data_IF_531357945068
#
_entry.id   IF_531357945068
#
_cell.length_a   1.000
_cell.length_b   1.000
_cell.length_c   1.000
_cell.angle_alpha   90.00
_cell.angle_beta   90.00
_cell.angle_gamma   90.00
#
_symmetry.space_group_name_H-M   'P 1'
#
loop_
_entity.id
_entity.type
_entity.pdbx_description
1 polymer ?
#
# COMPACT_ATOMS: atom_id res chain seq x y z
N UNK A 1 -59.94 7.76 -16.05
CA UNK A 1 -58.96 8.64 -15.53
C UNK A 1 -58.15 7.78 -14.50
N UNK A 2 -57.21 7.63 -14.81
CA UNK A 2 -56.40 7.19 -14.12
C UNK A 2 -54.87 7.57 -14.20
N UNK A 3 -53.98 7.34 -13.35
CA UNK A 3 -52.45 7.71 -12.62
C UNK A 3 -51.84 8.76 -13.40
N UNK A 4 -51.56 10.02 -12.03
CA UNK A 4 -50.59 10.82 -12.66
C UNK A 4 -50.40 10.62 -10.51
N UNK A 5 -49.14 10.78 -10.30
CA UNK A 5 -48.75 11.49 -9.04
C UNK A 5 -48.52 10.24 -8.05
N UNK A 6 -46.78 9.88 -8.37
CA UNK A 6 -46.28 9.47 -7.61
C UNK A 6 -44.86 8.65 -7.57
N UNK A 7 -43.73 10.33 -8.10
CA UNK A 7 -42.10 9.94 -8.26
C UNK A 7 -41.57 11.16 -7.58
N UNK A 8 -42.01 11.84 -6.82
CA UNK A 8 -41.47 13.70 -6.19
C UNK A 8 -41.00 13.06 -5.05
N UNK A 9 -40.91 12.16 -4.17
CA UNK A 9 -39.92 11.68 -2.81
C UNK A 9 -38.35 11.02 -2.88
N UNK A 10 -38.01 10.50 -4.17
CA UNK A 10 -37.23 9.68 -3.51
C UNK A 10 -35.86 10.85 -4.40
N UNK A 11 -36.09 12.18 -4.80
CA UNK A 11 -35.01 12.92 -5.55
C UNK A 11 -34.76 13.68 -4.77
N UNK A 12 -35.18 14.08 -3.06
CA UNK A 12 -34.66 14.98 -2.30
C UNK A 12 -33.34 14.67 -1.72
N UNK A 13 -32.89 12.88 -1.38
CA UNK A 13 -31.70 12.79 -0.65
C UNK A 13 -30.45 12.99 -1.59
N UNK A 14 -30.72 12.66 -2.78
CA UNK A 14 -29.65 12.84 -3.65
C UNK A 14 -29.16 14.02 -3.70
N UNK A 15 -30.16 15.29 -4.35
CA UNK A 15 -29.60 16.31 -4.01
C UNK A 15 -28.81 16.63 -3.12
N UNK A 16 -29.17 16.56 -1.61
CA UNK A 16 -28.72 16.90 -0.19
C UNK A 16 -27.37 16.24 -0.12
N UNK A 17 -27.00 15.14 -0.84
CA UNK A 17 -25.90 14.25 -0.90
C UNK A 17 -24.83 14.94 -1.64
N UNK A 18 -25.36 14.97 -3.08
CA UNK A 18 -24.82 15.96 -3.81
C UNK A 18 -24.22 17.21 -3.55
N UNK A 19 -24.94 18.20 -2.72
CA UNK A 19 -24.93 19.40 -2.09
C UNK A 19 -23.85 19.48 -1.29
N UNK A 20 -23.76 18.70 -0.41
CA UNK A 20 -22.59 18.15 1.12
C UNK A 20 -21.55 17.83 0.15
N UNK A 21 -21.32 17.18 -0.86
CA UNK A 21 -20.23 16.49 -0.80
C UNK A 21 -19.42 17.64 -1.61
N UNK A 22 -20.45 18.59 -2.83
CA UNK A 22 -20.06 19.91 -3.20
C UNK A 22 -19.06 20.90 -2.17
N UNK A 23 -20.04 21.03 -1.17
CA UNK A 23 -19.60 21.89 0.03
C UNK A 23 -18.45 21.43 0.54
N UNK A 24 -18.38 20.47 1.17
CA UNK A 24 -17.17 19.30 1.31
C UNK A 24 -15.70 19.75 0.29
N UNK A 25 -16.19 19.74 -0.73
CA UNK A 25 -15.10 19.65 -1.56
C UNK A 25 -14.97 21.51 -1.55
N UNK A 26 -15.60 22.30 -1.90
CA UNK A 26 -15.13 23.67 -1.65
C UNK A 26 -14.65 24.16 -0.72
N UNK A 27 -15.04 23.43 0.33
CA UNK A 27 -14.83 24.23 1.74
C UNK A 27 -12.87 24.02 2.06
N UNK A 28 -12.62 22.57 1.32
CA UNK A 28 -11.38 22.00 1.30
C UNK A 28 -10.60 22.40 0.37
N UNK A 29 -10.90 22.51 -0.99
CA UNK A 29 -10.09 23.52 -2.42
C UNK A 29 -10.08 25.18 -1.62
N UNK A 30 -11.04 25.33 -0.46
CA UNK A 30 -10.70 26.76 -0.07
C UNK A 30 -9.12 26.88 1.09
N UNK A 31 -9.54 25.16 1.91
CA UNK A 31 -8.63 24.98 2.67
C UNK A 31 -7.02 25.36 2.35
N UNK A 32 -7.10 24.40 1.30
CA UNK A 32 -5.90 23.98 0.35
C UNK A 32 -5.44 25.29 -0.18
N UNK A 33 -5.95 27.04 -0.94
CA UNK A 33 -5.67 27.45 -1.43
C UNK A 33 -5.04 28.69 0.44
N UNK A 34 -5.65 28.52 1.22
CA UNK A 34 -5.55 29.43 2.28
C UNK A 34 -4.28 28.52 2.58
N UNK A 35 -4.41 27.45 3.05
CA UNK A 35 -3.08 26.35 3.38
C UNK A 35 -1.64 27.04 2.77
N UNK A 36 -1.87 27.31 2.33
CA UNK A 36 -0.58 27.24 0.85
C UNK A 36 -0.20 28.60 0.59
N UNK A 37 -0.90 30.10 1.56
CA UNK A 37 -0.05 31.46 2.07
C UNK A 37 0.43 30.68 3.55
N UNK A 38 0.57 29.85 4.20
CA UNK A 38 1.20 29.46 5.10
C UNK A 38 3.20 28.84 5.03
N UNK A 39 3.49 28.81 3.57
CA UNK A 39 4.92 28.61 3.30
C UNK A 39 5.63 29.57 3.37
N UNK A 40 6.76 29.05 4.29
CA UNK A 40 7.54 30.25 4.31
C UNK A 40 8.42 30.78 2.97
N UNK A 41 8.13 32.41 3.11
CA UNK A 41 9.01 32.95 2.24
C UNK A 41 10.53 32.81 1.64
N UNK A 42 11.06 32.09 2.84
CA UNK A 42 12.68 31.73 1.86
C UNK A 42 12.37 30.21 1.64
N UNK A 43 11.50 29.39 1.29
CA UNK A 43 12.09 28.43 0.77
C UNK A 43 11.47 28.75 -0.73
N UNK A 44 11.76 27.65 -1.77
CA UNK A 44 11.89 27.91 -3.40
C UNK A 44 10.35 27.39 -3.37
N UNK A 45 9.57 27.75 -3.87
CA UNK A 45 8.25 27.66 -4.51
C UNK A 45 7.86 27.99 -5.89
N UNK A 46 8.17 27.14 -7.04
CA UNK A 46 7.97 26.97 -7.89
C UNK A 46 6.41 28.05 -8.56
N UNK A 47 5.36 27.87 -7.57
CA UNK A 47 4.39 28.77 -7.52
C UNK A 47 3.95 30.00 -7.07
N UNK A 48 5.15 30.84 -6.75
CA UNK A 48 5.26 31.51 -6.02
C UNK A 48 5.81 32.70 -7.17
N UNK A 49 5.86 33.05 -7.96
CA UNK A 49 6.26 33.77 -8.92
C UNK A 49 5.34 34.96 -9.46
N UNK A 50 5.71 36.18 -8.91
CA UNK A 50 5.21 37.03 -8.42
C UNK A 50 3.85 37.46 -8.03
N UNK A 51 2.66 36.71 -7.50
CA UNK A 51 1.25 36.71 -7.24
C UNK A 51 1.47 35.20 -6.32
N UNK A 52 0.84 35.99 -4.76
CA UNK A 52 1.05 35.25 -3.70
C UNK A 52 -0.50 34.31 -3.83
N UNK A 53 -1.65 35.23 -3.84
CA UNK A 53 -2.73 34.85 -3.46
C UNK A 53 -3.29 33.56 -4.74
N UNK A 54 -2.75 33.91 -5.63
CA UNK A 54 -2.98 33.18 -6.95
C UNK A 54 -1.98 31.90 -6.75
N UNK A 55 -1.13 31.88 -5.86
CA UNK A 55 0.36 30.87 -6.49
C UNK A 55 -0.57 29.29 -5.59
N UNK A 56 -1.54 29.30 -5.12
CA UNK A 56 -2.42 27.94 -4.31
C UNK A 56 -3.00 27.66 -5.97
N UNK A 57 -3.97 28.35 -6.46
CA UNK A 57 -4.79 28.00 -7.33
C UNK A 57 -3.89 27.67 -8.97
N UNK A 58 -2.97 28.36 -8.95
CA UNK A 58 -1.70 27.25 -10.34
C UNK A 58 -1.44 26.40 -10.00
N UNK A 59 -0.61 26.51 -8.63
CA UNK A 59 0.29 24.85 -8.41
C UNK A 59 -1.17 23.81 -8.43
N UNK A 60 -2.62 24.07 -7.80
CA UNK A 60 -3.29 23.08 -8.14
C UNK A 60 -3.52 22.88 -9.54
N UNK A 61 -3.94 23.61 -10.55
CA UNK A 61 -4.25 23.83 -12.12
C UNK A 61 -2.58 22.71 -12.65
N UNK A 62 -1.71 23.33 -12.36
CA UNK A 62 -0.22 23.02 -12.71
C UNK A 62 -0.25 21.26 -11.86
N UNK A 63 -0.38 20.58 -11.01
CA UNK A 63 -0.76 19.28 -10.59
C UNK A 63 -1.45 18.36 -11.23
N UNK A 64 -2.91 18.57 -11.92
CA UNK A 64 -3.34 17.55 -12.17
C UNK A 64 -3.25 16.61 -13.25
N UNK A 65 -2.10 17.41 -13.95
CA UNK A 65 -1.36 16.58 -15.15
C UNK A 65 -0.24 15.49 -14.96
N UNK A 66 0.80 15.53 -14.53
CA UNK A 66 1.67 14.60 -13.92
C UNK A 66 2.61 15.44 -12.78
N UNK A 67 2.93 14.93 -11.71
CA UNK A 67 3.40 15.34 -10.30
C UNK A 67 4.76 14.90 -10.52
N UNK A 68 4.41 13.80 -11.62
CA UNK A 68 6.73 13.84 -11.82
C UNK A 68 7.01 14.77 -12.58
N UNK A 69 6.27 15.48 -13.86
CA UNK A 69 6.79 16.92 -14.11
C UNK A 69 7.18 17.85 -13.09
N UNK A 70 6.21 17.95 -11.57
CA UNK A 70 6.40 19.20 -10.91
C UNK A 70 7.09 18.75 -10.25
N UNK A 71 7.43 17.65 -9.68
CA UNK A 71 8.82 17.18 -8.99
C UNK A 71 9.87 17.75 -9.91
N UNK A 72 9.98 17.31 -11.21
CA UNK A 72 11.63 17.76 -11.81
C UNK A 72 11.59 19.27 -12.08
N UNK A 73 10.27 19.70 -12.26
CA UNK A 73 10.88 21.38 -12.66
C UNK A 73 11.06 21.55 -11.08
N UNK A 74 10.20 21.39 -10.02
CA UNK A 74 10.74 22.22 -9.09
C UNK A 74 12.31 21.95 -8.41
N UNK A 75 12.67 20.50 -8.59
CA UNK A 75 13.62 19.90 -8.27
C UNK A 75 15.25 20.44 -9.29
N UNK A 76 14.88 20.85 -10.33
CA UNK A 76 15.74 21.31 -11.70
C UNK A 76 15.57 22.85 -11.40
N UNK A 77 14.09 24.12 -11.22
CA UNK A 77 14.11 25.31 -11.02
C UNK A 77 15.18 25.49 -9.38
N UNK A 78 15.31 24.78 -8.31
CA UNK A 78 15.85 24.27 -7.33
C UNK A 78 17.44 24.80 -7.50
N UNK A 79 17.85 23.36 -8.37
CA UNK A 79 19.53 23.54 -8.46
C UNK A 79 20.34 24.49 -9.41
N UNK A 80 19.31 25.08 -10.03
CA UNK A 80 19.17 26.17 -11.24
C UNK A 80 19.51 27.73 -10.22
N UNK A 81 18.14 27.66 -9.31
CA UNK A 81 18.10 29.05 -8.53
C UNK A 81 19.28 29.21 -7.68
N UNK A 82 19.67 28.01 -7.09
CA UNK A 82 20.53 28.07 -5.35
C UNK A 82 21.62 27.04 -5.76
N UNK A 83 22.04 26.66 -6.94
CA UNK A 83 23.07 25.73 -6.85
C UNK A 83 23.71 24.61 -6.00
N UNK A 84 22.59 24.61 -5.18
CA UNK A 84 23.14 23.74 -3.87
C UNK A 84 21.47 23.02 -3.91
N UNK A 85 21.78 21.63 -2.98
CA UNK A 85 20.60 20.94 -1.88
C UNK A 85 19.98 21.56 -1.67
N UNK A 86 19.38 22.59 -1.41
CA UNK A 86 18.00 23.73 -0.49
C UNK A 86 16.95 22.85 -0.60
N UNK A 87 15.93 23.01 1.02
CA UNK A 87 14.74 22.96 0.84
C UNK A 87 14.05 23.60 -0.20
N UNK A 88 12.91 22.84 -0.84
CA UNK A 88 11.86 23.32 -1.38
C UNK A 88 10.26 22.82 -1.31
N UNK A 89 9.16 23.52 -0.90
CA UNK A 89 8.35 23.44 -1.40
C UNK A 89 7.18 22.93 -2.66
N UNK A 90 6.22 21.19 -2.62
CA UNK A 90 5.29 21.64 -3.43
C UNK A 90 3.82 21.88 -2.67
N UNK A 91 2.90 22.12 -3.36
CA UNK A 91 1.32 21.76 -2.66
C UNK A 91 1.16 20.79 -3.34
N UNK A 92 -0.03 19.97 -2.35
CA UNK A 92 -0.59 18.80 -2.92
C UNK A 92 -2.23 19.29 -2.97
N UNK A 93 -3.18 19.05 -3.37
CA UNK A 93 -4.42 19.19 -3.55
C UNK A 93 -5.24 18.53 -2.18
N UNK A 94 -4.67 17.72 -1.65
CA UNK A 94 -5.26 17.26 -0.27
C UNK A 94 -4.22 17.19 1.02
N UNK A 95 -3.02 16.89 0.84
CA UNK A 95 -1.94 16.88 2.22
C UNK A 95 -1.88 18.49 2.28
N UNK A 96 -1.76 19.42 1.43
CA UNK A 96 -1.21 20.81 1.21
C UNK A 96 0.30 20.89 1.00
N UNK A 97 1.01 21.74 1.53
CA UNK A 97 2.11 22.08 1.55
C UNK A 97 2.92 21.37 2.22
N UNK A 98 3.54 20.57 1.13
CA UNK A 98 4.70 19.77 0.87
C UNK A 98 5.81 19.60 1.15
N UNK A 99 6.94 19.97 2.51
CA UNK A 99 8.57 20.14 1.80
C UNK A 99 9.20 19.11 1.51
N UNK A 100 10.14 19.39 0.57
CA UNK A 100 10.56 18.29 -0.11
C UNK A 100 11.76 18.75 1.02
N UNK A 101 12.55 17.58 1.41
CA UNK A 101 13.79 18.21 1.81
C UNK A 101 15.38 17.35 1.21
N UNK A 102 16.26 17.66 0.84
CA UNK A 102 17.22 17.28 0.41
C UNK A 102 18.11 16.19 1.09
N UNK A 103 18.49 14.92 -0.13
CA UNK A 103 18.91 13.73 0.92
C UNK A 103 19.82 13.62 2.26
N UNK A 104 20.64 14.83 1.80
CA UNK A 104 22.11 15.18 3.04
C UNK A 104 20.99 15.81 4.37
N UNK A 105 19.65 15.83 4.17
CA UNK A 105 18.91 16.36 5.58
C UNK A 105 18.13 14.94 6.02
N UNK A 106 18.15 14.20 5.58
CA UNK A 106 17.33 12.51 5.86
C UNK A 106 18.06 12.17 7.16
N UNK A 107 18.87 11.91 7.22
CA UNK A 107 19.40 12.15 9.20
C UNK A 107 18.86 12.81 9.82
N UNK A 108 18.40 13.75 10.00
CA UNK A 108 18.19 15.26 10.58
C UNK A 108 16.80 14.56 10.82
N UNK A 109 16.06 14.20 9.50
CA UNK A 109 14.34 13.84 10.10
C UNK A 109 14.45 13.25 10.76
N UNK A 110 15.23 12.08 10.63
CA UNK A 110 15.19 10.69 11.48
C UNK A 110 15.52 10.57 13.27
N UNK A 111 15.93 12.00 13.10
CA UNK A 111 16.91 11.88 14.52
C UNK A 111 15.34 13.33 15.08
N UNK A 112 14.50 13.76 14.59
CA UNK A 112 13.14 15.26 15.45
C UNK A 112 12.64 13.58 15.83
N UNK A 113 12.30 14.48 17.19
CA UNK A 113 10.98 13.75 17.94
C UNK A 113 9.93 13.71 17.53
N UNK A 114 9.13 12.39 17.64
CA UNK A 114 7.46 12.26 16.77
C UNK A 114 6.76 13.27 17.48
N UNK A 115 6.63 14.76 18.37
CA UNK A 115 5.31 15.04 18.16
C UNK A 115 6.55 16.33 17.51
N UNK A 116 7.52 16.60 16.83
CA UNK A 116 7.53 17.28 15.71
C UNK A 116 7.89 17.09 14.22
N UNK A 117 7.73 15.52 14.19
CA UNK A 117 7.52 14.57 12.80
C UNK A 117 6.72 13.33 13.53
N UNK A 118 5.70 13.43 13.27
CA UNK A 118 5.09 12.31 13.45
C UNK A 118 5.12 11.10 12.46
N UNK A 119 5.76 9.98 12.01
CA UNK A 119 5.93 8.82 11.50
C UNK A 119 4.63 8.18 11.24
N UNK A 120 4.00 7.87 12.82
CA UNK A 120 3.25 6.86 13.11
C UNK A 120 1.84 7.83 12.62
N UNK A 121 1.59 8.88 12.57
CA UNK A 121 0.72 9.63 12.04
C UNK A 121 0.54 9.58 10.54
N UNK A 122 2.10 9.94 9.55
CA UNK A 122 1.86 9.67 8.56
C UNK A 122 1.46 7.94 8.01
N UNK A 123 2.01 7.40 8.93
CA UNK A 123 2.00 6.18 8.41
C UNK A 123 0.28 5.51 8.47
N UNK A 124 -0.48 5.81 9.82
CA UNK A 124 -1.72 5.87 9.42
C UNK A 124 -2.65 6.48 8.54
N UNK A 125 -2.31 7.46 8.14
CA UNK A 125 -3.36 8.01 7.16
C UNK A 125 -2.73 7.52 5.90
N UNK A 126 -1.19 7.07 5.05
CA UNK A 126 -1.25 6.42 3.89
C UNK A 126 -1.50 4.97 3.98
N UNK A 127 -1.84 4.01 5.32
CA UNK A 127 -2.43 2.91 5.47
C UNK A 127 -4.08 2.83 5.72
N UNK A 128 -4.21 4.41 5.80
CA UNK A 128 -5.75 4.33 5.74
C UNK A 128 -6.30 3.67 7.24
N UNK A 129 -5.16 3.61 8.09
CA UNK A 129 -5.45 2.78 9.55
C UNK A 129 -6.58 2.45 10.14
N UNK A 130 -7.45 3.95 10.45
CA UNK A 130 -8.12 3.87 11.06
C UNK A 130 -9.82 3.36 10.22
N UNK A 131 -9.70 2.90 8.94
CA UNK A 131 -10.25 2.15 7.82
C UNK A 131 -10.43 0.80 7.61
N UNK A 132 -8.89 0.65 7.88
CA UNK A 132 -8.25 -0.94 7.47
C UNK A 132 -8.35 -2.07 8.91
N UNK A 133 -8.08 -1.59 9.26
CA UNK A 133 -7.83 -2.15 10.89
C UNK A 133 -9.17 -2.04 11.50
N UNK A 134 -9.84 -3.23 12.06
CA UNK A 134 -11.27 -3.04 12.88
C UNK A 134 -11.36 -2.48 14.19
N UNK A 135 -9.73 -2.88 14.61
CA UNK A 135 -9.76 -2.37 16.20
C UNK A 135 -9.45 -0.64 16.04
N UNK A 136 -10.04 0.01 16.22
CA UNK A 136 -9.59 1.68 16.58
C UNK A 136 -8.28 1.75 17.83
N UNK A 137 -8.47 0.67 19.00
CA UNK A 137 -7.67 0.57 20.12
C UNK A 137 -6.03 0.70 19.53
N UNK A 138 -6.34 -0.62 18.18
CA UNK A 138 -4.75 -1.21 17.54
C UNK A 138 -4.58 0.38 16.77
N UNK A 139 -5.44 0.93 15.85
CA UNK A 139 -5.06 1.60 15.12
C UNK A 139 -4.99 2.67 15.88
N UNK A 140 -5.03 3.07 17.01
CA UNK A 140 -4.49 4.26 17.74
C UNK A 140 -3.29 4.41 18.58
N UNK A 141 -2.72 2.84 19.00
CA UNK A 141 -1.41 3.05 19.89
C UNK A 141 -0.36 1.96 18.59
N UNK A 142 0.84 3.31 18.72
CA UNK A 142 1.98 2.56 18.63
C UNK A 142 2.59 1.31 18.72
N UNK A 143 1.62 0.72 20.22
CA UNK A 143 2.46 -0.72 20.29
C UNK A 143 2.82 -1.58 19.68
N UNK A 144 2.14 -1.71 18.11
CA UNK A 144 2.98 -2.53 17.39
C UNK A 144 4.41 -2.46 17.27
N UNK A 145 4.98 -1.22 16.86
CA UNK A 145 5.97 -0.84 16.45
C UNK A 145 7.00 -1.29 17.87
N UNK A 146 6.76 -1.30 19.54
CA UNK A 146 6.80 -1.78 20.57
C UNK A 146 7.28 -3.21 20.73
N UNK A 147 6.18 -3.67 20.10
CA UNK A 147 6.31 -5.35 20.41
C UNK A 147 7.09 -5.74 19.11
N UNK A 148 6.66 -4.92 18.02
CA UNK A 148 8.01 -5.75 17.03
C UNK A 148 9.03 -5.57 17.43
N UNK A 149 9.54 -4.58 18.13
CA UNK A 149 10.90 -4.48 18.60
C UNK A 149 11.47 -5.52 19.75
N UNK A 150 10.81 -5.41 20.70
CA UNK A 150 11.15 -6.21 21.46
C UNK A 150 10.92 -7.75 21.25
N UNK A 151 10.25 -8.11 20.84
CA UNK A 151 10.17 -9.44 19.82
C UNK A 151 11.57 -9.66 18.95
N UNK A 152 12.35 -8.53 17.79
CA UNK A 152 13.35 -8.50 17.06
C UNK A 152 14.89 -8.88 18.09
N UNK A 153 14.42 -8.10 19.01
CA UNK A 153 15.58 -7.93 20.03
C UNK A 153 15.77 -9.11 20.92
N UNK A 154 14.69 -9.69 21.48
CA UNK A 154 14.54 -10.59 22.21
C UNK A 154 15.09 -12.30 21.80
N UNK A 155 14.60 -12.78 20.72
CA UNK A 155 14.85 -13.94 19.87
C UNK A 155 14.91 -13.42 18.38
N UNK A 156 15.85 -13.45 17.80
CA UNK A 156 16.10 -12.87 16.59
C UNK A 156 16.61 -14.44 15.92
N UNK A 157 17.42 -14.74 16.94
CA UNK A 157 17.85 -16.13 16.26
C UNK A 157 16.69 -17.57 15.60
N UNK A 158 15.99 -17.65 17.40
CA UNK A 158 14.55 -18.18 16.20
C UNK A 158 13.90 -17.75 15.43
N UNK A 159 13.59 -16.17 15.43
CA UNK A 159 13.09 -15.89 14.23
C UNK A 159 13.26 -16.12 12.77
N UNK A 160 14.94 -15.88 12.56
CA UNK A 160 15.13 -16.09 11.40
C UNK A 160 15.17 -17.87 11.03
N UNK A 161 15.21 -18.80 11.82
CA UNK A 161 14.75 -20.23 11.86
C UNK A 161 13.36 -20.00 11.92
N UNK A 162 12.34 -19.46 11.94
CA UNK A 162 11.60 -19.14 11.92
C UNK A 162 10.67 -19.11 10.21
N UNK A 163 11.67 -17.82 9.88
CA UNK A 163 11.96 -17.72 8.38
C UNK A 163 12.01 -18.65 7.33
N UNK A 164 12.77 -19.42 7.74
CA UNK A 164 13.52 -19.77 6.49
C UNK A 164 13.06 -21.26 6.68
N UNK A 165 12.33 -22.24 7.80
CA UNK A 165 11.85 -23.13 7.44
C UNK A 165 10.25 -23.03 7.12
N UNK A 166 9.34 -21.64 7.01
CA UNK A 166 8.13 -21.74 6.45
C UNK A 166 8.84 -21.36 5.06
N UNK A 167 9.63 -20.69 4.67
CA UNK A 167 9.93 -20.44 3.47
C UNK A 167 10.01 -21.67 2.27
N UNK A 168 11.21 -22.55 3.20
CA UNK A 168 11.61 -24.25 2.91
C UNK A 168 10.14 -24.33 2.43
N UNK A 169 9.40 -24.46 3.67
CA UNK A 169 7.90 -25.10 3.35
C UNK A 169 7.34 -24.49 1.98
N UNK A 170 6.86 -23.50 1.84
CA UNK A 170 6.58 -22.59 1.09
C UNK A 170 7.00 -22.94 -0.36
N UNK A 171 8.27 -22.77 -0.47
CA UNK A 171 9.45 -23.66 -1.87
C UNK A 171 8.59 -25.27 -1.98
N UNK A 172 8.84 -26.13 -0.71
CA UNK A 172 8.23 -27.44 -1.33
C UNK A 172 6.99 -27.90 -1.68
N UNK A 173 5.77 -26.56 -1.17
CA UNK A 173 4.28 -26.34 -1.77
C UNK A 173 4.34 -25.87 -3.35
N UNK A 174 5.20 -25.08 -3.84
CA UNK A 174 4.81 -23.82 -5.14
C UNK A 174 5.72 -24.83 -6.12
N UNK A 175 6.79 -25.61 -5.68
CA UNK A 175 7.72 -26.17 -7.00
C UNK A 175 7.93 -27.54 -6.61
N UNK A 176 6.73 -28.41 -5.56
CA UNK A 176 6.78 -29.99 -5.31
C UNK A 176 8.36 -30.56 -4.89
N UNK A 177 8.39 -31.41 -4.62
CA UNK A 177 9.48 -32.46 -4.55
C UNK A 177 10.10 -33.05 -5.77
N UNK A 178 9.52 -32.84 -7.11
CA UNK A 178 9.87 -33.91 -7.74
C UNK A 178 10.88 -33.19 -9.07
N UNK A 179 12.11 -33.46 -9.06
CA UNK A 179 13.08 -32.97 -9.37
C UNK A 179 13.39 -33.32 -11.08
N UNK A 180 12.20 -34.09 -11.54
CA UNK A 180 12.26 -34.74 -12.94
C UNK A 180 11.21 -33.31 -14.08
N UNK A 181 10.57 -33.04 -13.23
CA UNK A 181 9.93 -31.91 -14.22
C UNK A 181 9.67 -30.67 -13.49
N UNK A 182 9.89 -29.57 -14.75
CA UNK A 182 9.35 -28.48 -14.72
C UNK A 182 8.34 -27.75 -14.81
N UNK A 183 8.23 -27.41 -13.19
CA UNK A 183 6.97 -26.75 -13.46
C UNK A 183 6.79 -24.94 -13.17
N UNK A 184 5.91 -24.74 -14.20
CA UNK A 184 6.05 -22.93 -14.47
C UNK A 184 5.24 -22.39 -13.35
N UNK A 185 6.08 -21.71 -12.37
CA UNK A 185 5.17 -21.10 -10.57
C UNK A 185 5.47 -19.65 -10.94
N UNK A 186 4.07 -19.04 -10.46
CA UNK A 186 4.34 -17.90 -11.03
C UNK A 186 4.49 -16.56 -9.74
N UNK A 187 5.94 -16.16 -9.68
CA UNK A 187 6.56 -15.91 -8.86
C UNK A 187 6.08 -14.85 -7.72
N UNK A 188 5.10 -14.43 -9.04
CA UNK A 188 4.87 -12.76 -7.65
C UNK A 188 3.66 -13.58 -6.49
N UNK A 189 3.19 -14.65 -6.63
CA UNK A 189 2.10 -15.23 -5.91
C UNK A 189 2.98 -16.13 -4.98
N UNK A 190 4.24 -16.49 -5.87
CA UNK A 190 4.78 -17.59 -5.09
C UNK A 190 5.99 -16.71 -3.64
N UNK A 191 6.27 -15.35 -4.04
CA UNK A 191 6.86 -14.51 -3.50
C UNK A 191 5.75 -13.61 -2.34
N UNK A 192 5.11 -13.24 -2.55
CA UNK A 192 4.03 -12.84 -1.50
C UNK A 192 3.19 -13.81 -0.43
N UNK A 193 3.13 -15.51 -1.55
CA UNK A 193 2.77 -16.16 0.02
C UNK A 193 3.72 -16.42 1.03
N UNK A 194 5.11 -16.61 0.32
CA UNK A 194 6.23 -17.18 1.04
C UNK A 194 6.38 -15.80 2.41
N UNK A 195 6.28 -14.37 1.88
CA UNK A 195 6.64 -13.60 2.67
C UNK A 195 5.16 -12.89 4.11
N UNK A 196 3.95 -13.35 3.33
CA UNK A 196 3.35 -13.15 4.41
C UNK A 196 2.77 -14.77 5.35
N UNK A 197 3.23 -16.06 4.76
CA UNK A 197 3.09 -17.26 5.33
C UNK A 197 4.20 -16.58 6.61
N UNK A 198 5.22 -16.50 6.57
CA UNK A 198 6.69 -16.13 7.04
C UNK A 198 5.83 -15.16 8.19
N UNK A 199 5.52 -14.00 8.15
CA UNK A 199 5.23 -13.01 9.19
C UNK A 199 3.88 -13.71 10.16
N UNK A 200 3.30 -14.24 9.35
CA UNK A 200 2.09 -14.78 10.26
C UNK A 200 2.81 -15.64 11.32
N UNK A 201 3.56 -16.86 10.81
CA UNK A 201 4.28 -17.62 11.24
C UNK A 201 4.90 -17.31 12.56
N UNK A 202 5.48 -15.86 12.33
CA UNK A 202 6.27 -15.24 13.28
C UNK A 202 5.63 -14.36 14.66
N UNK A 203 4.39 -13.95 13.67
CA UNK A 203 3.63 -13.24 14.77
C UNK A 203 2.61 -13.81 15.42
N UNK A 204 2.06 -14.15 14.67
CA UNK A 204 0.82 -15.63 15.07
C UNK A 204 1.23 -17.11 15.97
N UNK A 205 2.15 -17.60 15.72
CA UNK A 205 2.89 -18.29 16.09
C UNK A 205 2.64 -19.94 14.87
N UNK A 206 3.80 -20.89 14.58
CA UNK A 206 3.49 -22.19 13.18
C UNK A 206 1.98 -22.46 13.53
N UNK A 207 1.35 -23.01 15.32
CA UNK A 207 0.00 -23.45 15.37
C UNK A 207 -1.01 -22.84 14.98
N UNK A 208 -0.92 -21.46 14.35
CA UNK A 208 -2.60 -20.93 14.01
C UNK A 208 -2.19 -20.73 12.26
N UNK A 209 -1.14 -20.57 12.12
CA UNK A 209 -0.67 -20.41 10.65
C UNK A 209 -1.11 -21.81 9.69
N UNK A 210 -1.32 -22.90 10.41
CA UNK A 210 -2.43 -24.08 9.62
C UNK A 210 -3.76 -24.11 9.37
N UNK A 211 -4.49 -23.02 10.00
CA UNK A 211 -5.58 -22.93 10.05
C UNK A 211 -5.54 -21.47 8.65
N UNK A 212 -6.15 -22.47 6.94
CA UNK A 212 -6.11 -21.84 5.68
C UNK A 212 -6.99 -20.47 6.19
N UNK A 213 -8.07 -20.27 6.78
CA UNK A 213 -8.63 -19.18 6.95
C UNK A 213 -8.18 -18.02 6.87
N UNK A 214 -7.40 -17.74 7.57
CA UNK A 214 -6.27 -16.84 8.13
C UNK A 214 -5.34 -16.16 6.77
N UNK A 215 -5.10 -16.97 5.90
CA UNK A 215 -4.24 -17.25 4.92
C UNK A 215 -5.17 -16.67 3.32
N UNK A 216 -5.98 -17.57 3.41
CA UNK A 216 -6.94 -17.31 1.80
C UNK A 216 -8.62 -16.26 2.07
N UNK A 217 -8.60 -16.14 3.37
CA UNK A 217 -9.80 -14.87 3.16
C UNK A 217 -9.48 -13.92 2.67
N UNK A 218 -8.20 -13.12 2.47
CA UNK A 218 -7.85 -11.58 2.45
C UNK A 218 -7.60 -11.66 1.11
N UNK A 219 -6.92 -12.19 -0.16
CA UNK A 219 -7.18 -11.84 -1.34
C UNK A 219 -7.90 -12.12 -2.36
N UNK A 220 -9.26 -12.28 -2.24
CA UNK A 220 -10.53 -12.20 -2.65
C UNK A 220 -11.15 -11.09 -2.18
N UNK A 221 -11.12 -10.90 -0.95
CA UNK A 221 -12.28 -9.92 -0.08
C UNK A 221 -11.00 -8.50 -0.42
N UNK A 222 -9.89 -7.82 0.25
CA UNK A 222 -9.54 -6.87 0.07
C UNK A 222 -8.95 -6.66 -1.43
N UNK A 223 -8.61 -7.21 -3.09
CA UNK A 223 -9.15 -7.09 -4.69
C UNK A 223 -9.81 -6.72 -4.82
N UNK A 224 -11.29 -6.97 -4.28
CA UNK A 224 -12.83 -6.59 -4.53
C UNK A 224 -13.73 -6.37 -3.44
N UNK A 225 -13.92 -4.97 -2.79
CA UNK A 225 -15.02 -4.41 -2.27
C UNK A 225 -16.35 -4.82 -2.53
N UNK A 226 -17.24 -5.14 -1.74
CA UNK A 226 -18.57 -5.82 -1.51
C UNK A 226 -18.52 -7.14 -1.68
N UNK A 227 -19.23 -7.93 -0.76
CA UNK A 227 -19.03 -9.58 -0.94
C UNK A 227 -20.38 -9.49 -1.70
N UNK A 228 -19.89 -10.05 -3.02
CA UNK A 228 -20.52 -10.55 -4.24
C UNK A 228 -21.79 -11.91 -3.70
N UNK A 229 -22.43 -11.80 -3.45
CA UNK A 229 -23.65 -12.63 -3.04
C UNK A 229 -23.82 -14.08 -3.75
N UNK A 230 -22.99 -14.97 -3.63
CA UNK A 230 -23.57 -16.06 -4.53
C UNK A 230 -24.56 -16.70 -4.09
N UNK A 231 -25.42 -16.42 -5.28
CA UNK A 231 -27.04 -17.26 -5.14
C UNK A 231 -26.06 -18.79 -5.53
N UNK A 232 -26.45 -19.58 -4.72
CA UNK A 232 -26.26 -21.08 -4.91
C UNK A 232 -27.57 -22.03 -5.35
N UNK A 233 -27.16 -22.11 -6.75
CA UNK A 233 -28.06 -22.63 -7.39
C UNK A 233 -27.65 -23.10 -9.12
N UNK A 234 -26.84 -24.28 -8.60
CA UNK A 234 -26.87 -25.18 -10.08
C UNK A 234 -25.80 -26.71 -9.31
N UNK A 235 -26.15 -27.81 -8.80
CA UNK A 235 -26.30 -29.29 -9.50
C UNK A 235 -26.09 -29.45 -10.84
N UNK A 236 -25.10 -29.94 -11.17
CA UNK A 236 -25.29 -31.65 -11.73
C UNK A 236 -24.58 -32.59 -11.53
N UNK A 237 -24.76 -33.78 -11.18
CA UNK A 237 -24.08 -35.24 -11.31
C UNK A 237 -23.32 -35.38 -12.95
N UNK A 238 -21.85 -35.81 -12.52
CA UNK A 238 -21.53 -36.29 -14.16
C UNK A 238 -19.79 -37.19 -14.11
N UNK A 239 -20.45 -38.41 -13.58
CA UNK A 239 -19.45 -39.98 -14.36
C UNK A 239 -18.18 -39.49 -14.04
N UNK A 240 -17.39 -40.38 -13.30
CA UNK A 240 -16.08 -40.67 -13.22
C UNK A 240 -15.93 -41.48 -14.72
N UNK A 241 -14.47 -41.37 -14.92
CA UNK A 241 -13.32 -42.22 -15.94
C UNK A 241 -12.18 -42.11 -14.85
N UNK A 242 -11.93 -43.83 -14.70
CA UNK A 242 -10.30 -43.81 -13.90
C UNK A 242 -9.66 -44.61 -15.72
N UNK A 243 -8.29 -44.26 -15.60
CA UNK A 243 -7.19 -45.29 -16.14
C UNK A 243 -6.13 -45.48 -14.90
N UNK A 244 -5.74 -46.95 -14.94
CA UNK A 244 -4.68 -47.26 -14.69
C UNK A 244 -3.22 -46.92 -14.71
N UNK A 245 -2.44 -47.51 -13.92
CA UNK A 245 -0.91 -46.78 -13.83
C UNK A 245 -0.01 -47.61 -15.11
N UNK A 246 1.59 -47.15 -15.40
CA UNK A 246 2.50 -48.37 -15.47
C UNK A 246 3.89 -47.06 -15.75
N UNK A 247 4.68 -47.76 -14.85
CA UNK A 247 6.04 -47.60 -15.24
C UNK A 247 6.76 -46.81 -16.01
N UNK A 248 8.12 -46.10 -15.08
CA UNK A 248 9.67 -46.21 -15.44
C UNK A 248 10.20 -44.93 -15.64
N UNK A 249 11.24 -44.87 -14.56
CA UNK A 249 12.87 -44.24 -14.63
C UNK A 249 13.47 -45.21 -15.83
N UNK A 250 14.20 -44.59 -16.54
CA UNK A 250 15.91 -43.55 -15.52
C UNK A 250 16.03 -42.56 -16.34
N UNK A 251 16.48 -41.25 -16.05
CA UNK A 251 18.29 -41.55 -15.20
C UNK A 251 18.70 -40.20 -14.98
N UNK A 252 20.07 -40.43 -13.92
CA UNK A 252 20.47 -38.90 -13.45
C UNK A 252 21.67 -38.58 -14.21
N UNK A 253 21.83 -37.46 -14.17
CA UNK A 253 22.95 -36.34 -14.89
C UNK A 253 23.11 -35.18 -14.42
N UNK A 254 24.35 -35.09 -13.34
CA UNK A 254 24.56 -33.88 -12.60
C UNK A 254 24.96 -32.94 -13.82
N UNK A 255 24.42 -31.41 -13.12
CA UNK A 255 24.85 -30.11 -14.18
C UNK A 255 25.41 -28.76 -13.51
N UNK A 256 26.41 -28.33 -13.04
CA UNK A 256 26.77 -27.21 -12.04
C UNK A 256 25.60 -26.40 -11.78
N UNK A 257 24.66 -25.61 -11.16
CA UNK A 257 24.53 -23.84 -11.25
C UNK A 257 25.73 -22.94 -11.04
N UNK A 258 26.29 -22.31 -11.99
CA UNK A 258 27.21 -21.11 -12.21
C UNK A 258 27.13 -20.08 -12.18
N UNK A 259 26.34 -19.50 -10.92
CA UNK A 259 26.28 -18.17 -10.65
C UNK A 259 27.38 -16.83 -11.10
N UNK A 260 26.99 -16.59 -12.06
CA UNK A 260 28.38 -15.27 -12.58
C UNK A 260 27.22 -14.17 -11.98
N UNK A 261 28.10 -13.56 -10.91
CA UNK A 261 27.94 -12.03 -10.93
C UNK A 261 28.82 -11.73 -11.09
N UNK A 262 28.78 -10.12 -12.05
CA UNK A 262 29.50 -9.31 -12.51
C UNK A 262 28.91 -8.11 -12.27
N UNK A 263 29.42 -7.21 -11.48
CA UNK A 263 29.62 -5.74 -10.95
C UNK A 263 28.22 -5.05 -11.07
#
# INVERSE_FOLDING_TARGET
MSGMHSISDDFKPTVFVLASGIMALATYALKAVLSAGNVPPHLCWPAHAKYQWLAGLRGLRDQDLDLRTVLLTAHSSVRQAKGQESPYAITTLLEGPTVILPPSKATWIGRLPQHTASFVEQAKDQLCLEFTIFDLAIASDPLNIRTITVLMRQDGEAFIKGIVQEVCATCGEAFGCDASQWTNVNLWRFTSAAVLKSIQSMLVGRSLCKFAFLVQGETKTLMLGFPRRQNSSSSPRGRGVAPSPTHATPAAVPVPLLLSLQD
#
